data_IF_496686678500
#
_entry.id   IF_496686678500
#
_cell.length_a   1.000
_cell.length_b   1.000
_cell.length_c   1.000
_cell.angle_alpha   90.00
_cell.angle_beta   90.00
_cell.angle_gamma   90.00
#
_symmetry.space_group_name_H-M   'P 1'
#
loop_
_entity.id
_entity.type
_entity.pdbx_description
1 polymer ?
#
# COMPACT_ATOMS: atom_id res chain seq x y z
N UNK A 1 0.62 5.47 -22.26
CA UNK A 1 0.34 6.44 -21.95
C UNK A 1 -1.00 7.11 -22.31
N UNK A 2 -1.79 7.27 -21.52
CA UNK A 2 -3.16 7.20 -21.60
C UNK A 2 -3.65 7.90 -23.21
N UNK A 3 -2.89 8.60 -23.37
CA UNK A 3 -3.11 9.66 -25.26
C UNK A 3 -2.89 8.73 -25.86
N UNK A 4 -2.43 7.76 -25.76
CA UNK A 4 -2.06 6.63 -27.16
C UNK A 4 -2.62 5.61 -26.73
N UNK A 5 -3.52 5.27 -26.09
CA UNK A 5 -4.63 4.43 -25.82
C UNK A 5 -5.68 5.06 -26.56
N UNK A 6 -6.22 6.24 -26.13
CA UNK A 6 -7.69 6.92 -26.70
C UNK A 6 -6.86 7.20 -28.26
N UNK A 7 -5.91 7.64 -28.43
CA UNK A 7 -5.51 7.53 -30.04
C UNK A 7 -5.86 6.55 -31.07
N UNK A 8 -5.27 5.18 -30.48
CA UNK A 8 -5.36 3.76 -30.67
C UNK A 8 -6.97 3.40 -31.11
N UNK A 9 -7.83 3.63 -29.73
CA UNK A 9 -8.84 3.27 -29.90
C UNK A 9 -9.70 4.32 -30.77
N UNK A 10 -9.19 5.14 -31.67
CA UNK A 10 -10.13 5.84 -32.27
C UNK A 10 -11.18 6.73 -31.67
N UNK A 11 -10.78 6.97 -30.14
CA UNK A 11 -11.76 8.06 -29.48
C UNK A 11 -11.77 9.46 -29.60
N UNK A 12 -13.07 10.12 -29.62
CA UNK A 12 -13.24 11.86 -30.16
C UNK A 12 -13.76 12.44 -28.81
N UNK A 13 -13.41 13.76 -28.82
CA UNK A 13 -13.20 14.39 -27.59
C UNK A 13 -14.30 15.33 -27.77
N UNK A 14 -15.52 15.19 -27.41
CA UNK A 14 -16.88 16.34 -28.02
C UNK A 14 -16.69 17.35 -26.50
N UNK A 15 -16.59 18.54 -26.94
CA UNK A 15 -16.72 19.37 -25.65
C UNK A 15 -17.41 20.37 -26.08
N UNK A 16 -18.81 21.15 -25.51
CA UNK A 16 -19.27 22.05 -25.82
C UNK A 16 -20.05 22.04 -27.33
N UNK A 17 -20.48 20.98 -27.93
CA UNK A 17 -20.66 20.54 -29.38
C UNK A 17 -19.49 20.49 -30.47
N UNK A 18 -18.14 20.70 -29.79
CA UNK A 18 -17.15 20.74 -30.80
C UNK A 18 -16.55 19.34 -30.45
N UNK A 19 -16.43 18.32 -31.51
CA UNK A 19 -15.41 17.12 -32.31
C UNK A 19 -14.49 17.72 -32.34
N UNK A 20 -13.38 16.97 -31.23
CA UNK A 20 -12.09 16.93 -31.71
C UNK A 20 -11.49 15.61 -31.73
N UNK A 21 -10.50 15.17 -32.99
CA UNK A 21 -9.85 14.10 -33.82
C UNK A 21 -8.64 13.86 -32.60
N UNK A 22 -8.08 12.92 -32.06
CA UNK A 22 -6.61 13.04 -31.32
C UNK A 22 -5.61 13.21 -32.43
N UNK A 23 -6.37 13.06 -34.27
CA UNK A 23 -5.44 13.04 -34.92
C UNK A 23 -5.47 14.49 -35.53
N UNK A 24 -5.98 15.20 -35.43
CA UNK A 24 -5.64 16.86 -35.56
C UNK A 24 -4.96 17.58 -34.67
N UNK A 25 -3.89 18.64 -35.25
CA UNK A 25 -3.20 19.25 -34.04
C UNK A 25 -3.60 19.56 -33.35
N UNK A 26 -4.83 20.40 -33.79
CA UNK A 26 -5.35 21.33 -32.04
C UNK A 26 -6.08 20.18 -30.97
N UNK A 27 -6.72 18.69 -31.82
CA UNK A 27 -7.05 17.54 -30.89
C UNK A 27 -6.20 16.72 -30.09
N UNK A 28 -5.09 16.94 -31.29
CA UNK A 28 -3.75 16.45 -30.14
C UNK A 28 -2.97 17.50 -29.37
N UNK A 29 -2.99 18.61 -29.20
CA UNK A 29 -2.66 19.40 -28.47
C UNK A 29 -3.99 19.39 -27.02
N UNK A 30 -4.84 19.60 -27.72
CA UNK A 30 -5.53 19.65 -26.15
C UNK A 30 -5.81 17.77 -25.39
N UNK A 31 -5.75 16.94 -26.29
CA UNK A 31 -5.55 15.39 -25.47
C UNK A 31 -4.28 15.13 -24.70
N UNK A 32 -3.27 16.29 -25.30
CA UNK A 32 -1.64 16.53 -24.55
C UNK A 32 -2.03 16.84 -23.12
N UNK A 33 -2.86 17.86 -23.31
CA UNK A 33 -2.55 18.80 -21.85
C UNK A 33 -3.76 18.34 -21.25
N UNK A 34 -4.61 17.42 -21.31
CA UNK A 34 -5.54 17.08 -20.49
C UNK A 34 -5.01 15.80 -19.81
N UNK A 35 -3.93 14.91 -20.17
CA UNK A 35 -3.37 13.65 -20.04
C UNK A 35 -2.22 14.57 -18.89
N UNK A 36 -1.42 15.62 -18.97
CA UNK A 36 -0.48 16.31 -18.48
C UNK A 36 -1.22 16.68 -17.05
N UNK A 37 -2.47 17.33 -17.17
CA UNK A 37 -3.40 17.87 -15.89
C UNK A 37 -3.53 16.45 -15.31
N UNK A 38 -4.24 15.36 -15.56
CA UNK A 38 -4.52 14.10 -15.05
C UNK A 38 -3.03 13.59 -14.36
N UNK A 39 -1.73 13.79 -15.33
CA UNK A 39 -0.10 13.71 -14.03
C UNK A 39 0.04 14.52 -12.99
N UNK A 40 -0.26 15.48 -13.37
CA UNK A 40 -0.31 16.24 -12.55
C UNK A 40 -1.58 16.64 -11.07
N UNK A 41 -2.57 15.90 -11.43
CA UNK A 41 -3.21 16.18 -10.66
C UNK A 41 -3.01 14.75 -9.58
N UNK A 42 -2.82 13.74 -9.84
CA UNK A 42 -2.30 12.56 -9.79
C UNK A 42 -1.22 12.61 -8.91
N UNK A 43 -0.15 13.47 -9.15
CA UNK A 43 0.87 13.50 -8.52
C UNK A 43 0.58 15.07 -6.93
N UNK A 44 0.20 15.65 -7.50
CA UNK A 44 -0.64 16.75 -6.10
C UNK A 44 -0.81 15.89 -5.14
N UNK A 45 -2.23 14.84 -5.51
CA UNK A 45 -3.12 13.55 -4.66
C UNK A 45 -1.93 13.11 -3.91
N UNK A 46 -0.47 12.29 -4.57
CA UNK A 46 0.63 11.59 -3.57
C UNK A 46 1.41 12.59 -3.10
N UNK A 47 1.50 13.57 -3.19
CA UNK A 47 2.24 14.63 -2.65
C UNK A 47 1.29 14.76 -1.05
N UNK A 48 0.58 15.13 -1.26
CA UNK A 48 -0.50 15.79 0.17
C UNK A 48 -1.11 14.17 0.65
N UNK A 49 -0.94 13.55 -0.05
CA UNK A 49 -1.06 11.82 0.70
C UNK A 49 0.21 11.16 1.98
N UNK A 50 1.06 11.81 1.09
CA UNK A 50 2.81 11.76 1.55
C UNK A 50 2.93 12.55 2.69
N UNK A 51 2.27 13.82 2.31
CA UNK A 51 2.56 14.87 3.66
C UNK A 51 2.09 14.31 4.98
N UNK A 52 0.73 13.81 4.62
CA UNK A 52 -0.39 13.42 5.84
C UNK A 52 -0.05 12.32 6.11
N UNK A 53 0.46 11.30 5.66
CA UNK A 53 0.98 10.43 6.12
C UNK A 53 2.60 10.63 7.02
N UNK A 54 2.95 11.71 7.01
CA UNK A 54 4.21 11.70 7.67
C UNK A 54 3.94 12.38 9.29
N UNK A 55 2.80 13.31 8.96
CA UNK A 55 2.26 14.08 9.80
C UNK A 55 1.50 12.68 11.13
N UNK A 56 0.71 12.04 10.52
CA UNK A 56 0.06 10.65 11.07
C UNK A 56 1.37 9.85 11.69
N UNK A 57 2.23 9.80 10.99
CA UNK A 57 3.65 9.06 11.98
C UNK A 57 4.15 9.49 12.85
N UNK A 58 4.38 10.79 12.47
CA UNK A 58 4.94 11.72 13.75
C UNK A 58 3.91 11.61 15.11
N UNK A 59 2.83 11.72 14.78
CA UNK A 59 1.31 11.18 15.99
C UNK A 59 1.60 9.56 16.25
N UNK A 60 2.04 9.16 15.57
CA UNK A 60 2.09 7.89 16.25
C UNK A 60 0.98 6.91 15.81
N UNK A 61 0.36 7.61 15.02
CA UNK A 61 -1.25 7.00 14.22
C UNK A 61 -1.16 5.69 13.14
N UNK A 62 0.26 6.28 12.54
CA UNK A 62 0.19 4.89 11.20
C UNK A 62 0.79 4.18 12.10
N UNK A 63 0.21 3.25 12.55
CA UNK A 63 0.33 1.83 13.12
C UNK A 63 0.29 0.58 11.59
N UNK A 64 1.37 -0.34 11.84
CA UNK A 64 1.36 -1.12 10.77
C UNK A 64 0.29 -2.20 10.65
N UNK A 65 -0.10 -2.88 10.11
CA UNK A 65 -1.11 -4.61 10.15
C UNK A 65 -1.03 -4.73 11.50
N UNK A 66 -2.13 -5.08 11.97
CA UNK A 66 -2.11 -5.50 13.79
C UNK A 66 -1.94 -6.79 13.79
N UNK A 67 -1.06 -7.08 14.79
CA UNK A 67 -0.20 -8.82 15.00
C UNK A 67 -1.70 -9.45 15.07
N UNK A 68 -1.23 -10.28 13.91
CA UNK A 68 -2.36 -11.64 14.32
C UNK A 68 -2.77 -11.90 15.57
N UNK A 69 -1.79 -12.10 16.46
CA UNK A 69 -2.28 -12.97 17.74
C UNK A 69 -2.42 -11.57 18.97
N UNK A 70 -2.75 -11.77 20.22
CA UNK A 70 -3.69 -10.56 20.74
C UNK A 70 -2.11 -10.94 21.59
N UNK A 71 -1.83 -9.74 22.50
CA UNK A 71 -0.26 -9.36 23.34
C UNK A 71 -0.54 -10.93 24.60
N UNK A 72 -1.39 -11.52 25.06
CA UNK A 72 -2.11 -12.64 25.62
C UNK A 72 -1.45 -14.32 24.95
N UNK A 73 -2.06 -14.27 23.30
CA UNK A 73 -1.30 -14.94 22.93
C UNK A 73 0.05 -15.10 22.74
N UNK A 74 0.63 -14.09 21.83
CA UNK A 74 1.92 -13.98 21.41
C UNK A 74 2.90 -14.01 23.26
N UNK A 75 2.05 -13.53 24.31
CA UNK A 75 3.24 -14.21 25.53
C UNK A 75 3.17 -15.76 25.86
N UNK A 76 2.44 -16.47 25.29
CA UNK A 76 1.88 -17.92 25.30
C UNK A 76 2.86 -18.14 24.46
N UNK A 77 2.98 -17.55 22.59
CA UNK A 77 3.62 -18.35 21.72
C UNK A 77 5.24 -18.82 22.37
N UNK A 78 5.57 -17.19 22.62
CA UNK A 78 7.09 -16.82 22.93
C UNK A 78 7.59 -17.45 24.66
N UNK A 79 6.58 -18.06 25.00
CA UNK A 79 7.17 -18.96 26.80
C UNK A 79 7.00 -20.49 25.22
N UNK A 80 6.21 -20.93 25.27
CA UNK A 80 6.42 -22.26 24.51
C UNK A 80 7.44 -22.09 23.87
N UNK A 81 7.96 -21.49 22.78
CA UNK A 81 9.20 -21.44 22.15
C UNK A 81 10.15 -21.41 23.15
N UNK A 82 10.26 -20.29 23.84
CA UNK A 82 11.30 -20.52 24.78
C UNK A 82 11.57 -22.07 25.57
N UNK A 83 10.95 -22.49 26.05
CA UNK A 83 10.77 -23.66 26.88
C UNK A 83 11.32 -24.96 25.61
N UNK A 84 11.61 -24.30 24.40
CA UNK A 84 12.20 -25.58 23.34
C UNK A 84 11.32 -26.68 23.29
N UNK A 85 10.03 -27.01 23.68
CA UNK A 85 9.37 -28.29 23.84
C UNK A 85 8.69 -28.71 21.92
N UNK A 86 8.48 -27.12 21.55
CA UNK A 86 7.62 -27.23 20.34
C UNK A 86 8.42 -26.51 19.28
N UNK A 87 8.25 -27.27 17.52
CA UNK A 87 9.04 -26.68 16.63
C UNK A 87 8.25 -25.31 15.95
N UNK A 88 9.07 -24.48 15.08
CA UNK A 88 8.03 -23.20 14.40
C UNK A 88 6.66 -24.23 13.67
N UNK A 89 7.03 -24.78 13.32
CA UNK A 89 5.76 -25.74 12.65
C UNK A 89 4.09 -26.32 13.68
N UNK A 90 4.92 -26.40 14.76
CA UNK A 90 3.49 -26.56 15.25
C UNK A 90 3.15 -25.65 15.92
N UNK A 91 3.73 -24.73 16.51
CA UNK A 91 3.46 -23.40 17.20
C UNK A 91 2.77 -23.04 15.82
N UNK A 92 2.74 -22.67 15.01
CA UNK A 92 2.61 -22.24 13.61
C UNK A 92 0.72 -22.93 13.14
N UNK A 93 0.77 -24.07 13.61
CA UNK A 93 -0.79 -24.76 13.19
C UNK A 93 -1.29 -24.44 14.82
N UNK A 94 -0.40 -24.86 16.11
CA UNK A 94 -1.46 -24.39 17.41
C UNK A 94 -1.99 -23.19 17.62
N UNK A 95 -1.26 -22.03 17.37
CA UNK A 95 -1.90 -20.85 17.14
C UNK A 95 -2.74 -20.49 15.68
N UNK A 96 -3.16 -21.32 14.50
CA UNK A 96 -3.59 -21.10 13.45
C UNK A 96 -2.60 -19.70 12.97
N UNK A 97 -1.42 -19.37 12.54
CA UNK A 97 -0.67 -18.35 11.88
C UNK A 97 0.15 -19.74 10.76
N UNK A 98 0.50 -18.31 10.18
CA UNK A 98 2.27 -18.54 9.25
C UNK A 98 3.42 -18.93 10.38
N UNK A 99 4.19 -19.84 9.84
CA UNK A 99 5.45 -19.78 10.35
C UNK A 99 6.40 -18.53 11.02
N UNK A 100 5.94 -17.47 9.69
CA UNK A 100 6.71 -15.76 9.45
C UNK A 100 5.85 -14.94 10.52
N UNK A 101 4.91 -15.21 11.36
CA UNK A 101 4.02 -14.86 12.27
C UNK A 101 5.08 -15.19 13.45
N UNK A 102 5.26 -16.67 13.97
CA UNK A 102 6.17 -17.12 14.73
C UNK A 102 7.27 -16.42 15.17
N UNK A 103 8.10 -16.52 13.93
CA UNK A 103 9.27 -15.69 14.03
C UNK A 103 9.17 -14.48 14.26
N UNK A 104 7.76 -13.33 13.84
CA UNK A 104 7.97 -12.07 14.05
C UNK A 104 7.65 -11.77 15.79
N UNK A 105 6.76 -12.95 16.09
CA UNK A 105 6.21 -12.68 17.81
C UNK A 105 7.70 -12.85 18.19
N UNK A 106 8.50 -13.96 18.21
CA UNK A 106 10.04 -13.92 18.93
C UNK A 106 11.02 -13.20 18.76
N UNK A 107 10.59 -12.22 17.32
CA UNK A 107 11.31 -11.09 17.68
C UNK A 107 11.68 -9.64 18.16
N UNK A 108 9.71 -9.65 18.03
CA UNK A 108 9.17 -8.62 18.72
C UNK A 108 9.55 -8.82 19.91
N UNK A 109 9.15 -10.04 21.12
CA UNK A 109 9.91 -10.07 22.32
C UNK A 109 11.33 -9.98 22.66
N UNK A 110 12.19 -10.51 21.86
CA UNK A 110 13.67 -10.08 22.11
C UNK A 110 14.00 -8.49 22.03
N UNK A 111 13.42 -7.80 21.16
CA UNK A 111 13.63 -6.19 21.00
C UNK A 111 12.92 -5.69 21.93
N UNK A 112 11.87 -6.12 22.85
CA UNK A 112 11.35 -5.41 23.84
C UNK A 112 12.15 -5.53 25.36
N UNK A 113 12.89 -6.71 25.45
CA UNK A 113 13.42 -6.62 26.31
C UNK A 113 14.88 -6.22 26.26
N UNK A 114 15.47 -5.52 25.19
CA UNK A 114 16.63 -4.85 25.06
C UNK A 114 16.44 -3.32 24.80
N UNK A 115 15.37 -3.24 25.00
CA UNK A 115 14.89 -1.68 25.06
C UNK A 115 14.46 -1.07 26.46
#
# INVERSE_FOLDING_TARGET
>A
NIVEELTKAGVKLNIGGSVHDPNDPIGRLLFNVLAMIAEFESDLIRMRTREGMKVAKAKGRLRGKAPKLSPAQETHLVGLYRAGKHTTAELAELFSVGRSTVYRAVQRAGNAAVS
#
